data_IF_762486905902
#
_entry.id   IF_762486905902
#
_cell.length_a   1.000
_cell.length_b   1.000
_cell.length_c   1.000
_cell.angle_alpha   90.00
_cell.angle_beta   90.00
_cell.angle_gamma   90.00
#
_symmetry.space_group_name_H-M   'P 1'
#
loop_
_entity.id
_entity.type
_entity.pdbx_description
1 polymer ?
#
# COMPACT_ATOMS: atom_id res chain seq x y z
N UNK A 1 -4.06 -19.24 7.78
CA UNK A 1 -4.00 -17.84 7.83
C UNK A 1 -3.22 -17.14 6.49
N UNK A 2 -4.12 -16.22 5.75
CA UNK A 2 -2.91 -16.16 4.13
C UNK A 2 -1.72 -15.60 4.73
N UNK A 3 -0.38 -16.05 4.42
CA UNK A 3 0.97 -15.71 4.81
C UNK A 3 1.11 -14.02 3.97
N UNK A 4 0.97 -12.90 4.62
CA UNK A 4 1.62 -11.68 4.03
C UNK A 4 3.25 -11.68 3.82
N UNK A 5 3.56 -11.79 2.74
CA UNK A 5 5.35 -11.50 2.78
C UNK A 5 5.64 -10.16 2.05
N UNK A 6 6.79 -9.91 3.16
CA UNK A 6 7.47 -8.15 2.76
C UNK A 6 8.01 -8.15 1.18
N UNK A 7 6.71 -7.25 0.71
CA UNK A 7 7.12 -7.15 -0.59
C UNK A 7 6.78 -5.63 -1.55
N UNK A 8 7.93 -5.57 -2.82
CA UNK A 8 8.22 -3.92 -3.15
C UNK A 8 7.12 -3.18 -3.01
N UNK A 9 7.72 -2.33 -3.16
CA UNK A 9 6.78 -0.68 -3.40
C UNK A 9 6.51 -0.59 -4.57
N UNK A 10 6.54 -1.33 -5.71
CA UNK A 10 5.84 -1.08 -7.42
C UNK A 10 4.78 -1.87 -6.93
N UNK A 11 4.77 -3.47 -6.33
CA UNK A 11 3.73 -3.97 -5.93
C UNK A 11 2.96 -3.74 -5.07
N UNK A 12 3.10 -2.95 -4.60
CA UNK A 12 1.92 -2.02 -3.05
C UNK A 12 1.06 -0.93 -4.27
N UNK A 13 1.95 -0.36 -4.93
CA UNK A 13 1.40 1.16 -5.93
C UNK A 13 0.35 -0.28 -6.60
N UNK A 14 0.71 -1.02 -7.22
CA UNK A 14 -0.17 -1.37 -7.98
C UNK A 14 -1.40 -2.26 -7.65
N UNK A 15 -0.98 -2.97 -6.72
CA UNK A 15 -2.41 -3.39 -5.63
C UNK A 15 -3.47 -1.82 -5.48
N UNK A 16 -2.86 -0.99 -5.02
CA UNK A 16 -3.10 0.42 -4.82
C UNK A 16 -4.63 0.60 -5.80
N UNK A 17 -4.05 0.80 -6.96
CA UNK A 17 -4.57 1.02 -7.79
C UNK A 17 -5.49 0.06 -8.61
N UNK A 18 -5.38 -1.22 -8.22
CA UNK A 18 -6.37 -2.30 -8.73
C UNK A 18 -7.29 -1.60 -7.38
N UNK A 19 -7.36 -1.14 -6.18
CA UNK A 19 -8.11 -0.59 -5.60
C UNK A 19 -8.94 0.49 -5.72
N UNK A 20 -8.52 1.04 -6.77
CA UNK A 20 -8.91 2.37 -7.43
C UNK A 20 -8.57 3.82 -6.90
N UNK A 21 -7.43 3.45 -6.11
CA UNK A 21 -6.08 4.71 -5.71
C UNK A 21 -5.98 5.29 -6.95
N UNK A 22 -5.41 6.72 -6.94
CA UNK A 22 -5.20 7.36 -8.42
C UNK A 22 -3.51 7.93 -7.42
N UNK A 23 -2.53 8.06 -8.08
CA UNK A 23 -1.33 8.58 -7.21
C UNK A 23 -0.40 7.42 -8.09
N UNK A 24 1.01 7.62 -7.44
CA UNK A 24 1.56 8.27 -5.92
C UNK A 24 1.91 9.72 -6.43
N UNK A 25 1.07 10.99 -5.54
CA UNK A 25 1.46 12.13 -5.83
C UNK A 25 2.68 12.64 -4.74
N UNK A 26 3.39 13.41 -5.06
CA UNK A 26 4.53 13.91 -4.48
C UNK A 26 4.07 14.92 -3.39
N UNK A 27 4.50 14.14 -1.89
CA UNK A 27 4.15 15.42 -0.65
C UNK A 27 5.79 15.69 -0.40
N UNK A 28 5.97 16.52 0.48
CA UNK A 28 7.16 17.24 1.45
C UNK A 28 8.51 16.20 1.58
N UNK A 29 7.72 14.96 2.18
CA UNK A 29 8.29 13.64 2.75
C UNK A 29 8.08 12.54 1.73
N UNK A 30 7.17 12.28 1.63
CA UNK A 30 6.43 10.36 1.35
C UNK A 30 5.76 11.00 0.02
N UNK A 31 5.33 10.08 -0.47
CA UNK A 31 4.26 10.04 -1.89
C UNK A 31 3.09 9.57 -1.13
N UNK A 32 2.11 9.86 -1.70
CA UNK A 32 0.83 9.17 -1.37
C UNK A 32 -0.15 9.00 -2.47
N UNK A 33 -1.22 7.86 -1.80
CA UNK A 33 -2.29 7.63 -3.14
C UNK A 33 -3.45 8.02 -2.28
N UNK A 34 -4.34 8.49 -3.65
CA UNK A 34 -5.85 9.23 -2.75
C UNK A 34 -6.67 7.92 -3.62
N UNK A 35 -7.62 7.80 -2.88
CA UNK A 35 -9.06 7.38 -3.85
C UNK A 35 -10.37 8.03 -2.65
N UNK A 36 -11.32 8.53 -3.34
CA UNK A 36 -12.26 9.10 -2.74
C UNK A 36 -12.60 10.17 -1.62
N UNK A 37 -11.33 10.53 -1.44
CA UNK A 37 -11.24 11.40 0.07
C UNK A 37 -10.47 10.49 1.09
N UNK A 38 -10.34 9.00 0.49
CA UNK A 38 -9.18 8.16 1.28
C UNK A 38 -7.70 8.51 0.89
N UNK A 39 -6.50 8.94 1.55
CA UNK A 39 -5.37 9.34 1.62
C UNK A 39 -4.54 8.48 2.33
N UNK A 40 -3.38 7.60 1.34
CA UNK A 40 -2.38 6.52 2.01
C UNK A 40 -0.96 6.87 1.36
N UNK A 41 -0.58 6.87 2.78
CA UNK A 41 0.61 7.25 2.23
C UNK A 41 2.16 6.37 2.13
N UNK A 42 2.76 6.06 1.06
CA UNK A 42 3.53 5.06 0.97
C UNK A 42 5.02 5.28 1.11
N UNK A 43 5.81 4.31 2.22
CA UNK A 43 7.05 4.49 2.53
C UNK A 43 8.04 4.73 1.93
N UNK A 44 8.94 5.76 1.36
CA UNK A 44 10.27 6.29 0.70
C UNK A 44 10.50 4.97 -0.07
N UNK A 45 11.03 5.11 -1.12
CA UNK A 45 12.00 4.02 -1.87
C UNK A 45 13.19 3.77 -0.76
N UNK A 46 13.26 2.99 -0.16
CA UNK A 46 14.79 2.27 0.23
C UNK A 46 15.36 1.38 -0.54
N UNK A 47 15.59 1.06 -1.82
CA UNK A 47 15.36 -0.06 -2.14
C UNK A 47 15.90 -1.68 -1.44
N UNK A 48 14.65 -1.54 -0.70
CA UNK A 48 14.10 -2.89 -0.12
C UNK A 48 12.96 -3.06 0.32
N UNK A 49 12.51 -4.28 0.37
CA UNK A 49 11.13 -4.13 0.11
C UNK A 49 9.95 -4.03 1.60
N UNK A 50 8.92 -3.65 1.19
CA UNK A 50 8.21 -3.17 2.56
C UNK A 50 7.93 -4.21 3.55
N UNK A 51 8.35 -4.05 4.86
CA UNK A 51 8.68 -5.03 5.72
C UNK A 51 6.76 -5.06 6.41
N UNK A 52 6.42 -6.39 7.24
CA UNK A 52 4.86 -6.63 7.29
C UNK A 52 4.16 -5.80 7.82
N UNK A 53 4.84 -5.11 8.87
CA UNK A 53 4.50 -3.90 10.08
C UNK A 53 3.94 -2.72 8.88
N UNK A 54 4.30 -2.44 8.21
CA UNK A 54 4.11 -1.29 7.37
C UNK A 54 2.82 -2.16 6.22
N UNK A 55 2.95 -3.21 5.71
CA UNK A 55 2.02 -3.57 4.95
C UNK A 55 0.51 -3.77 5.83
N UNK A 56 0.99 -4.62 7.04
CA UNK A 56 -0.79 -5.07 8.16
C UNK A 56 -1.03 -3.05 8.27
N UNK A 57 -0.76 -1.85 8.56
CA UNK A 57 -0.94 -0.89 8.69
C UNK A 57 -1.94 -0.30 7.44
N UNK A 58 -1.31 -0.78 6.20
CA UNK A 58 -2.02 -0.06 5.15
C UNK A 58 -3.13 -1.17 4.72
N UNK A 59 -3.24 -2.09 5.05
CA UNK A 59 -4.31 -3.41 4.76
C UNK A 59 -5.58 -2.51 5.85
N UNK A 60 -5.05 -2.42 7.20
CA UNK A 60 -5.95 -2.02 8.88
C UNK A 60 -6.89 -0.14 8.05
N UNK A 61 -5.81 0.73 7.28
CA UNK A 61 -6.15 1.65 6.61
C UNK A 61 -7.41 1.57 5.94
N UNK A 62 -6.92 0.48 4.88
CA UNK A 62 -7.80 0.04 3.64
C UNK A 62 -9.31 -0.59 4.13
N UNK A 63 -9.33 -0.89 5.05
CA UNK A 63 -10.34 -1.56 5.99
C UNK A 63 -11.01 -3.13 4.83
N UNK A 64 -9.79 -3.33 4.20
CA UNK A 64 -9.59 -4.94 3.61
C UNK A 64 -9.41 -6.03 4.42
N UNK A 65 -9.34 -7.34 4.03
CA UNK A 65 -8.62 -8.15 5.10
C UNK A 65 -7.36 -8.30 4.11
N UNK A 66 -6.91 -9.37 4.64
CA UNK A 66 -5.41 -9.78 4.27
C UNK A 66 -5.42 -10.62 2.72
N UNK A 67 -6.69 -11.44 2.86
CA UNK A 67 -7.00 -12.42 1.75
C UNK A 67 -7.40 -11.26 0.59
N UNK A 68 -8.43 -10.78 0.99
CA UNK A 68 -8.45 -9.71 -0.12
C UNK A 68 -7.58 -8.97 -0.64
N UNK A 69 -6.21 -8.39 -0.07
CA UNK A 69 -5.03 -7.44 -0.32
C UNK A 69 -4.44 -8.62 -1.17
N UNK A 70 -4.20 -10.12 -0.60
CA UNK A 70 -3.50 -10.76 -1.51
C UNK A 70 -4.01 -11.86 -2.65
N UNK A 71 -5.02 -11.48 -2.92
CA UNK A 71 -5.75 -11.70 -4.17
C UNK A 71 -6.16 -10.40 -5.57
N UNK A 72 -5.15 -9.32 -4.76
CA UNK A 72 -5.69 -8.23 -5.76
C UNK A 72 -3.93 -8.09 -6.59
#
# INVERSE_FOLDING_TARGET
MPNLSPLPRRVLIRKLRKLGFSGPHSATRHEYMKRNGEKIFIPNPHGKDIGLPIIKKIIRQLKISNQQFLDL
#
